data_IF_373364753521
#
_entry.id   IF_373364753521
#
_cell.length_a   1.000
_cell.length_b   1.000
_cell.length_c   1.000
_cell.angle_alpha   90.00
_cell.angle_beta   90.00
_cell.angle_gamma   90.00
#
_symmetry.space_group_name_H-M   'P 1'
#
loop_
_entity.id
_entity.type
_entity.pdbx_description
1 polymer ?
#
# COMPACT_ATOMS: atom_id res chain seq x y z
N UNK A 1 -13.73 19.18 -14.50
CA UNK A 1 -14.59 18.87 -13.37
C UNK A 1 -15.05 20.31 -12.60
N UNK A 2 -16.02 19.96 -12.20
CA UNK A 2 -17.15 20.93 -11.66
C UNK A 2 -16.44 21.61 -10.49
N UNK A 3 -16.39 22.81 -9.51
CA UNK A 3 -15.90 23.45 -8.81
C UNK A 3 -16.65 22.50 -7.56
N UNK A 4 -17.31 22.26 -7.54
CA UNK A 4 -17.99 20.82 -6.28
C UNK A 4 -17.20 19.95 -6.58
N UNK A 5 -16.95 19.07 -7.46
CA UNK A 5 -15.92 17.93 -7.85
C UNK A 5 -14.37 18.30 -7.21
N UNK A 6 -13.91 19.19 -7.32
CA UNK A 6 -12.79 19.63 -7.30
C UNK A 6 -12.39 20.11 -5.73
N UNK A 7 -13.62 20.47 -5.06
CA UNK A 7 -13.70 20.91 -3.47
C UNK A 7 -13.85 19.29 -3.02
N UNK A 8 -14.32 18.21 -3.68
CA UNK A 8 -14.84 16.53 -2.74
C UNK A 8 -13.54 16.19 -2.95
N UNK A 9 -12.90 16.65 -4.52
CA UNK A 9 -11.56 15.59 -4.29
C UNK A 9 -10.46 16.09 -3.53
N UNK A 10 -10.34 17.42 -3.23
CA UNK A 10 -9.67 18.35 -2.58
C UNK A 10 -9.81 17.42 -0.84
N UNK A 11 -10.88 17.77 -0.22
CA UNK A 11 -11.32 16.97 0.74
C UNK A 11 -10.69 15.68 1.22
N UNK A 12 -11.26 14.34 0.11
CA UNK A 12 -10.40 13.48 -0.15
C UNK A 12 -9.01 13.02 0.23
N UNK A 13 -8.24 14.23 -0.64
CA UNK A 13 -6.89 13.89 -0.47
C UNK A 13 -6.11 14.31 0.80
N UNK A 14 -6.92 15.44 1.32
CA UNK A 14 -6.24 15.69 2.63
C UNK A 14 -6.99 14.89 4.05
N UNK A 15 -8.03 14.71 3.56
CA UNK A 15 -8.61 13.14 4.65
C UNK A 15 -7.58 11.92 4.53
N UNK A 16 -7.07 11.90 3.23
CA UNK A 16 -6.11 10.78 3.51
C UNK A 16 -5.24 10.39 4.14
N UNK A 17 -4.70 11.79 3.68
CA UNK A 17 -3.08 11.91 4.08
C UNK A 17 -3.25 12.12 5.77
N UNK A 18 -4.26 12.26 6.55
CA UNK A 18 -4.25 12.22 8.02
C UNK A 18 -5.19 11.43 8.28
N UNK A 19 -5.54 10.80 7.52
CA UNK A 19 -6.26 9.44 8.56
C UNK A 19 -5.02 8.44 8.19
N UNK A 20 -3.91 8.06 6.99
CA UNK A 20 -2.95 7.19 7.28
C UNK A 20 -1.80 7.67 7.94
N UNK A 21 -1.53 9.35 8.85
CA UNK A 21 -0.68 9.34 10.01
C UNK A 21 -1.27 8.89 11.29
N UNK A 22 -2.61 9.54 11.56
CA UNK A 22 -3.24 9.55 12.67
C UNK A 22 -4.17 8.68 12.94
N UNK A 23 -4.65 7.87 12.07
CA UNK A 23 -5.90 6.65 12.28
C UNK A 23 -7.27 7.39 11.39
N UNK A 24 -8.06 6.22 11.43
CA UNK A 24 -9.36 7.03 11.17
C UNK A 24 -10.36 7.14 12.47
N UNK A 25 -9.77 6.00 13.45
CA UNK A 25 -10.35 6.70 15.04
C UNK A 25 -9.38 7.78 15.91
N UNK A 26 -8.48 7.81 15.40
CA UNK A 26 -7.52 9.21 16.14
C UNK A 26 -7.75 10.07 15.62
N UNK A 27 -8.52 10.57 14.36
CA UNK A 27 -8.82 11.58 13.57
C UNK A 27 -10.32 12.27 13.83
N UNK A 28 -10.98 13.77 14.04
CA UNK A 28 -12.22 13.96 14.14
C UNK A 28 -12.40 15.14 12.99
N UNK A 29 -13.73 15.11 13.00
CA UNK A 29 -14.12 15.80 12.00
C UNK A 29 -13.72 17.38 12.19
N UNK A 30 -13.09 17.68 12.79
CA UNK A 30 -12.52 19.23 13.79
C UNK A 30 -11.43 19.13 12.81
N UNK A 31 -10.50 18.41 12.82
CA UNK A 31 -9.42 17.59 12.07
C UNK A 31 -9.30 17.82 10.98
N UNK A 32 -10.43 17.21 10.00
CA UNK A 32 -10.38 17.63 9.06
C UNK A 32 -10.82 18.93 8.50
N UNK A 33 -11.74 19.80 9.15
CA UNK A 33 -11.53 20.86 8.89
C UNK A 33 -10.77 21.63 8.89
N UNK A 34 -9.72 21.54 9.70
CA UNK A 34 -8.75 22.45 10.09
C UNK A 34 -6.90 21.53 8.81
N UNK A 35 -7.46 20.77 8.44
CA UNK A 35 -6.35 20.13 7.31
C UNK A 35 -6.97 21.22 5.70
N UNK A 36 -8.27 21.02 5.97
CA UNK A 36 -8.60 21.45 4.83
C UNK A 36 -8.99 22.77 4.44
N UNK A 37 -9.26 23.29 5.35
CA UNK A 37 -9.94 24.68 5.63
C UNK A 37 -11.31 24.94 5.35
N UNK A 38 -12.10 23.95 5.23
CA UNK A 38 -13.49 24.17 4.87
C UNK A 38 -14.28 23.75 6.06
N UNK A 39 -15.10 24.82 6.38
CA UNK A 39 -15.99 24.49 7.35
C UNK A 39 -16.97 23.20 7.37
N UNK A 40 -17.20 23.21 8.90
CA UNK A 40 -18.46 21.61 8.91
C UNK A 40 -19.35 21.60 7.77
N UNK A 41 -20.02 22.79 7.59
CA UNK A 41 -21.33 22.81 6.78
C UNK A 41 -21.16 22.82 5.26
N UNK A 42 -20.00 23.43 4.82
CA UNK A 42 -19.21 22.94 3.00
C UNK A 42 -18.42 20.94 3.15
N UNK A 43 -17.80 20.89 3.92
CA UNK A 43 -17.75 18.88 4.22
C UNK A 43 -19.70 18.47 4.32
N UNK A 44 -20.37 19.17 4.73
CA UNK A 44 -21.83 17.81 4.76
C UNK A 44 -22.57 18.31 3.47
N UNK A 45 -21.82 19.24 2.68
CA UNK A 45 -22.56 19.37 1.02
C UNK A 45 -21.93 18.34 0.23
N UNK A 46 -20.89 17.72 0.18
CA UNK A 46 -20.00 16.97 0.00
C UNK A 46 -20.38 15.15 0.27
N UNK A 47 -20.22 15.08 1.71
CA UNK A 47 -20.36 13.98 2.21
C UNK A 47 -21.44 13.91 3.19
N UNK A 48 -22.28 12.90 3.46
CA UNK A 48 -23.20 12.45 4.36
C UNK A 48 -22.68 12.31 5.89
N UNK A 49 -21.48 11.81 6.30
CA UNK A 49 -20.99 11.87 6.91
C UNK A 49 -19.12 11.29 7.32
N UNK A 50 -18.38 11.20 8.12
CA UNK A 50 -17.12 11.13 7.97
C UNK A 50 -16.55 9.55 7.58
N UNK A 51 -17.46 8.66 7.85
CA UNK A 51 -17.15 7.08 6.84
C UNK A 51 -16.95 7.42 5.81
N UNK A 52 -18.09 7.54 5.15
CA UNK A 52 -17.91 8.07 3.44
C UNK A 52 -16.73 8.83 3.40
N UNK A 53 -15.89 10.10 3.98
CA UNK A 53 -14.92 10.77 3.71
C UNK A 53 -13.58 9.13 3.30
N UNK A 54 -13.93 8.48 4.78
CA UNK A 54 -12.96 7.47 5.11
C UNK A 54 -12.80 6.58 3.88
N UNK A 55 -13.83 6.09 4.11
CA UNK A 55 -13.67 4.68 2.50
C UNK A 55 -13.44 4.99 1.30
N UNK A 56 -13.12 6.54 0.80
CA UNK A 56 -13.14 7.12 0.00
C UNK A 56 -11.61 7.64 0.06
N UNK A 57 -11.56 8.08 0.92
CA UNK A 57 -9.86 8.65 1.39
C UNK A 57 -8.82 7.34 1.24
N UNK A 58 -9.43 6.22 1.74
CA UNK A 58 -8.70 5.37 1.65
C UNK A 58 -8.66 4.41 0.55
N UNK A 59 -9.77 4.38 -0.36
CA UNK A 59 -9.66 4.28 -2.33
C UNK A 59 -8.85 5.18 -2.91
N UNK A 60 -8.58 6.19 -2.25
CA UNK A 60 -7.51 7.48 -3.10
C UNK A 60 -6.55 6.84 -2.87
N UNK A 61 -6.04 6.87 -1.42
CA UNK A 61 -4.58 6.42 -0.98
C UNK A 61 -4.01 4.78 -1.61
N UNK A 62 -4.70 4.02 -1.24
CA UNK A 62 -4.65 2.72 -2.23
C UNK A 62 -4.33 3.10 -4.04
N UNK A 63 -5.17 3.90 -4.51
CA UNK A 63 -5.00 4.38 -5.85
C UNK A 63 -3.53 4.45 -6.28
N UNK A 64 -3.10 5.66 -5.07
CA UNK A 64 -1.78 6.67 -5.79
C UNK A 64 -0.51 5.52 -5.16
N UNK A 65 -0.79 4.70 -4.27
CA UNK A 65 0.33 3.35 -4.24
C UNK A 65 0.07 2.35 -5.30
N UNK A 66 -1.13 1.83 -5.69
CA UNK A 66 -0.91 0.79 -6.85
C UNK A 66 -0.35 1.47 -8.07
N UNK A 67 -0.94 3.14 -8.14
CA UNK A 67 0.15 3.60 -9.56
C UNK A 67 1.72 3.60 -9.78
N UNK A 68 1.91 3.85 -7.93
CA UNK A 68 3.40 3.88 -7.78
C UNK A 68 4.31 2.73 -8.20
N UNK A 69 3.33 1.39 -7.78
CA UNK A 69 4.10 -0.10 -8.13
C UNK A 69 3.78 -0.47 -9.19
N UNK A 70 2.88 -0.11 -10.30
CA UNK A 70 2.67 -0.91 -11.66
C UNK A 70 3.58 -0.01 -12.12
N UNK A 71 3.81 1.38 -12.18
CA UNK A 71 5.17 2.31 -12.73
C UNK A 71 6.33 1.36 -12.47
N UNK A 72 6.76 0.97 -11.07
CA UNK A 72 7.85 0.28 -11.03
C UNK A 72 8.26 -0.89 -11.76
N UNK A 73 6.62 -1.95 -11.41
CA UNK A 73 6.66 -3.21 -12.20
C UNK A 73 7.12 -3.43 -13.61
N UNK A 74 6.21 -2.16 -13.96
CA UNK A 74 6.22 -1.89 -15.28
C UNK A 74 7.57 -2.21 -16.44
N UNK A 75 8.23 -1.22 -15.50
CA UNK A 75 10.06 -1.33 -15.93
C UNK A 75 10.96 -2.41 -16.30
N UNK A 76 10.34 -3.59 -15.18
CA UNK A 76 11.21 -4.78 -14.96
C UNK A 76 10.58 -5.92 -16.16
N UNK A 77 11.98 -6.37 -16.26
CA UNK A 77 11.94 -7.91 -17.06
C UNK A 77 11.74 -9.36 -16.27
N UNK A 78 12.37 -9.51 -15.35
CA UNK A 78 12.27 -10.84 -14.82
C UNK A 78 11.68 -10.96 -13.71
N UNK A 79 11.22 -11.64 -13.38
CA UNK A 79 9.83 -11.61 -11.99
C UNK A 79 10.96 -11.56 -10.83
N UNK A 80 12.16 -12.16 -10.48
CA UNK A 80 12.36 -11.75 -9.77
C UNK A 80 12.37 -9.81 -9.56
N UNK A 81 13.29 -9.48 -10.54
CA UNK A 81 13.20 -8.03 -10.09
C UNK A 81 11.92 -6.94 -9.91
N UNK A 82 10.80 -7.50 -10.70
CA UNK A 82 9.36 -7.17 -10.30
C UNK A 82 8.95 -6.96 -9.20
N UNK A 83 9.28 -8.17 -8.50
CA UNK A 83 9.23 -8.41 -6.92
C UNK A 83 9.98 -7.31 -5.94
N UNK A 84 11.44 -7.32 -7.04
CA UNK A 84 12.16 -6.11 -5.60
C UNK A 84 12.17 -5.02 -6.67
N UNK A 85 11.31 -4.69 -7.09
CA UNK A 85 10.70 -3.30 -7.72
C UNK A 85 9.52 -2.54 -6.42
N UNK A 86 8.30 -3.78 -6.18
CA UNK A 86 7.57 -3.91 -4.71
C UNK A 86 8.26 -2.90 -3.80
N UNK A 87 9.43 -3.56 -2.95
CA UNK A 87 10.32 -3.30 -2.44
C UNK A 87 10.39 -1.71 -2.46
N UNK A 88 11.21 -1.59 -3.36
CA UNK A 88 11.95 -0.45 -3.68
C UNK A 88 11.06 0.79 -3.61
N UNK A 89 9.92 0.50 -4.23
CA UNK A 89 8.52 1.46 -3.66
C UNK A 89 8.58 1.92 -2.32
N UNK A 90 8.90 1.10 -1.80
CA UNK A 90 9.10 2.02 -0.49
C UNK A 90 10.30 2.00 0.46
N UNK A 91 11.32 1.88 -0.30
CA UNK A 91 12.87 2.37 -0.16
C UNK A 91 13.13 3.35 0.74
N UNK A 92 12.51 4.25 0.76
CA UNK A 92 12.65 5.24 1.11
C UNK A 92 11.03 5.90 1.59
N UNK A 93 10.84 5.18 2.64
CA UNK A 93 9.45 5.53 3.57
C UNK A 93 9.63 6.29 4.99
N UNK A 94 10.81 6.32 5.10
CA UNK A 94 10.68 7.75 6.26
C UNK A 94 10.50 9.07 5.75
N UNK A 95 11.37 9.29 4.59
CA UNK A 95 11.72 10.72 4.28
C UNK A 95 11.23 10.59 2.69
N UNK A 96 10.38 9.92 1.80
CA UNK A 96 9.37 10.13 0.62
C UNK A 96 8.98 8.62 0.30
N UNK A 97 7.85 8.52 1.32
CA UNK A 97 6.53 7.22 1.13
C UNK A 97 6.16 7.84 -0.04
N UNK A 98 6.01 6.69 -0.55
CA UNK A 98 4.49 6.65 -1.92
C UNK A 98 3.31 7.35 -1.25
N UNK A 99 2.92 7.03 -0.49
CA UNK A 99 1.93 7.91 0.12
C UNK A 99 2.17 8.35 1.64
N UNK A 100 1.99 9.61 2.35
CA UNK A 100 2.18 9.87 3.19
C UNK A 100 1.82 8.95 4.88
N UNK A 101 2.54 8.82 5.57
CA UNK A 101 2.35 7.78 6.92
C UNK A 101 2.55 6.49 6.53
N UNK A 102 2.68 5.88 5.56
CA UNK A 102 3.53 4.71 5.22
C UNK A 102 2.44 3.54 4.25
N UNK A 103 2.03 2.81 4.80
CA UNK A 103 0.92 1.75 3.81
C UNK A 103 -0.61 1.76 4.44
N UNK A 104 -0.81 2.32 3.76
CA UNK A 104 -2.30 2.63 3.79
C UNK A 104 -3.38 1.58 3.81
N UNK A 105 -2.72 0.25 3.33
CA UNK A 105 -3.40 -1.19 3.44
C UNK A 105 -3.34 -1.37 4.98
N UNK A 106 -1.50 -1.68 5.31
CA UNK A 106 -1.22 -2.21 6.52
C UNK A 106 -1.35 -1.24 7.70
N UNK A 107 -2.18 0.25 7.34
CA UNK A 107 -2.54 1.40 8.46
C UNK A 107 -3.90 0.93 8.56
N UNK A 108 -4.67 0.50 7.90
CA UNK A 108 -5.83 0.45 8.02
C UNK A 108 -6.50 -0.72 8.48
N UNK A 109 -5.89 -1.73 7.93
CA UNK A 109 -6.03 -3.43 8.33
C UNK A 109 -5.72 -3.33 10.08
N UNK A 110 -4.90 -2.94 10.85
CA UNK A 110 -4.52 -2.91 12.15
C UNK A 110 -5.76 -2.32 13.20
N UNK A 111 -6.13 -0.71 12.08
CA UNK A 111 -7.08 -0.18 13.13
C UNK A 111 -8.62 -0.66 12.90
N UNK A 112 -8.83 -1.25 11.64
CA UNK A 112 -10.11 -1.97 11.42
C UNK A 112 -10.67 -3.15 11.60
N UNK A 113 -10.10 -4.22 11.47
CA UNK A 113 -9.81 -5.51 12.07
C UNK A 113 -10.87 -5.88 13.33
N UNK A 114 -11.13 -5.47 14.09
CA UNK A 114 -11.90 -4.77 15.00
C UNK A 114 -12.57 -4.24 15.32
N UNK A 115 -12.84 -3.01 14.80
CA UNK A 115 -13.71 -2.06 15.18
C UNK A 115 -14.02 -1.25 13.82
N UNK A 116 -14.26 -1.63 12.28
CA UNK A 116 -14.87 -0.76 11.11
C UNK A 116 -14.53 -1.70 10.05
N UNK A 117 -16.28 -2.75 10.20
CA UNK A 117 -16.47 -3.64 9.60
C UNK A 117 -15.89 -2.97 7.52
N UNK A 118 -16.66 -1.75 7.29
CA UNK A 118 -16.42 -1.57 6.01
C UNK A 118 -15.05 -1.48 5.35
N UNK A 119 -14.13 -0.58 6.32
CA UNK A 119 -12.89 -0.60 6.26
C UNK A 119 -11.70 -1.97 5.84
N UNK A 120 -11.92 -2.86 7.14
CA UNK A 120 -11.85 -4.00 7.08
C UNK A 120 -12.28 -4.66 5.84
N UNK A 121 -13.23 -4.55 5.50
CA UNK A 121 -13.66 -5.42 4.07
C UNK A 121 -12.77 -4.63 2.79
N UNK A 122 -12.57 -3.41 2.62
CA UNK A 122 -11.85 -2.85 1.33
C UNK A 122 -10.17 -3.09 1.96
N UNK A 123 -9.73 -3.39 3.21
CA UNK A 123 -8.13 -3.85 3.64
C UNK A 123 -7.96 -5.31 3.02
N UNK A 124 -9.15 -6.10 3.09
CA UNK A 124 -8.96 -7.37 2.86
C UNK A 124 -8.58 -7.31 1.38
N UNK A 125 -9.80 -6.53 0.97
CA UNK A 125 -9.94 -6.69 -0.91
C UNK A 125 -8.48 -6.25 -1.37
N UNK A 126 -7.75 -5.59 -0.90
CA UNK A 126 -6.36 -5.01 -1.12
C UNK A 126 -5.48 -5.74 -1.23
N UNK A 127 -5.50 -6.33 0.42
CA UNK A 127 -4.04 -7.59 0.51
C UNK A 127 -4.75 -8.76 -0.22
N UNK A 128 -5.87 -8.88 -0.90
CA UNK A 128 -6.17 -9.92 -1.89
C UNK A 128 -5.60 -9.92 -3.30
N UNK A 129 -6.17 -8.46 -3.86
CA UNK A 129 -5.50 -8.24 -5.13
C UNK A 129 -3.81 -8.22 -5.17
N UNK A 130 -3.57 -7.94 -4.18
CA UNK A 130 -1.46 -7.34 -4.00
C UNK A 130 -1.22 -8.93 -3.85
N UNK A 131 -1.67 -10.17 -3.12
CA UNK A 131 -0.86 -11.29 -2.86
C UNK A 131 -1.65 -11.87 -4.65
N UNK A 132 -2.75 -11.61 -5.38
CA UNK A 132 -2.84 -12.46 -6.46
C UNK A 132 -2.22 -11.76 -7.28
N UNK A 133 -1.39 -10.29 -7.37
CA UNK A 133 -0.27 -9.68 -8.52
C UNK A 133 0.68 -10.33 -7.95
N UNK A 134 1.39 -10.70 -6.96
CA UNK A 134 2.39 -11.05 -6.49
C UNK A 134 2.61 -12.78 -6.73
N UNK A 135 1.82 -13.39 -6.88
CA UNK A 135 1.44 -14.55 -7.29
C UNK A 135 1.57 -14.70 -8.53
N UNK A 136 0.56 -13.91 -9.65
CA UNK A 136 0.77 -13.60 -10.85
C UNK A 136 2.02 -13.09 -11.48
N UNK A 137 2.50 -12.29 -10.61
CA UNK A 137 4.69 -12.32 -11.25
C UNK A 137 5.14 -13.50 -11.30
N UNK A 138 4.88 -14.16 -10.03
CA UNK A 138 5.93 -15.44 -9.63
C UNK A 138 5.41 -16.33 -10.68
N UNK A 139 4.00 -16.86 -10.82
CA UNK A 139 3.88 -17.73 -12.17
C UNK A 139 4.41 -17.15 -13.44
N UNK A 140 4.62 -16.28 -13.70
CA UNK A 140 4.72 -16.02 -15.22
C UNK A 140 6.19 -16.32 -15.51
N UNK A 141 6.72 -15.94 -14.20
CA UNK A 141 8.52 -16.43 -14.14
C UNK A 141 8.77 -17.78 -14.60
N UNK A 142 7.69 -18.71 -13.94
CA UNK A 142 7.92 -20.09 -14.01
C UNK A 142 7.88 -20.37 -15.49
N UNK A 143 6.75 -19.68 -16.07
CA UNK A 143 6.49 -19.76 -17.53
C UNK A 143 7.36 -19.54 -18.57
N UNK A 144 7.82 -18.57 -18.32
CA UNK A 144 9.15 -17.88 -18.53
C UNK A 144 10.36 -18.67 -18.08
N UNK A 145 10.51 -19.43 -17.62
CA UNK A 145 11.65 -20.08 -17.26
C UNK A 145 12.19 -19.52 -16.80
N UNK A 146 12.44 -18.66 -15.58
CA UNK A 146 13.21 -17.52 -14.89
C UNK A 146 13.38 -18.28 -13.82
N UNK A 147 11.86 -18.92 -12.94
CA UNK A 147 12.13 -19.45 -11.95
C UNK A 147 11.63 -21.34 -12.05
N UNK A 148 12.20 -21.35 -10.86
CA UNK A 148 11.78 -23.14 -10.63
C UNK A 148 10.40 -23.81 -10.93
N UNK A 149 9.95 -24.99 -11.60
CA UNK A 149 8.55 -25.05 -11.86
C UNK A 149 8.02 -25.62 -10.40
N UNK A 150 8.62 -26.04 -9.62
CA UNK A 150 7.87 -26.38 -8.39
C UNK A 150 7.78 -25.54 -6.69
N UNK A 151 7.60 -24.33 -6.85
CA UNK A 151 7.86 -23.41 -6.11
C UNK A 151 6.04 -23.07 -5.87
N UNK A 152 6.27 -23.55 -4.70
CA UNK A 152 4.69 -22.86 -3.69
C UNK A 152 4.21 -21.42 -4.26
N UNK A 153 3.82 -20.90 -5.12
CA UNK A 153 3.41 -19.59 -5.46
C UNK A 153 2.53 -18.52 -4.13
N UNK A 154 1.56 -19.08 -3.62
CA UNK A 154 0.71 -19.10 -2.78
C UNK A 154 1.72 -18.79 -1.40
N UNK A 155 2.51 -19.85 -1.04
CA UNK A 155 3.44 -19.22 0.24
C UNK A 155 4.29 -18.66 0.15
N UNK A 156 4.74 -18.96 -1.00
CA UNK A 156 6.14 -17.14 -1.35
C UNK A 156 5.02 -16.15 -1.62
N UNK A 157 4.12 -16.07 -2.04
CA UNK A 157 3.71 -14.81 -1.96
C UNK A 157 3.44 -14.24 -1.22
N UNK A 158 2.44 -14.82 0.19
CA UNK A 158 2.64 -14.67 1.80
C UNK A 158 3.66 -14.25 1.94
N UNK A 159 4.41 -14.74 1.91
CA UNK A 159 5.96 -14.83 2.47
C UNK A 159 6.85 -12.98 2.17
N UNK A 160 6.58 -12.82 1.00
CA UNK A 160 7.31 -11.56 -0.24
C UNK A 160 6.51 -10.52 1.05
N UNK A 161 4.76 -10.70 0.31
CA UNK A 161 3.96 -9.88 1.50
C UNK A 161 4.58 -9.37 2.81
N UNK A 162 4.32 -10.38 3.45
CA UNK A 162 4.25 -10.24 4.84
C UNK A 162 5.40 -9.63 5.35
N UNK A 163 6.72 -9.65 4.62
CA UNK A 163 8.22 -9.35 4.65
C UNK A 163 8.05 -7.75 4.32
N UNK A 164 7.36 -7.39 2.97
CA UNK A 164 6.87 -6.15 2.76
C UNK A 164 6.77 -5.32 3.93
N UNK A 165 5.33 -5.57 4.21
CA UNK A 165 5.01 -4.65 5.21
C UNK A 165 5.13 -4.49 6.53
N UNK A 166 6.31 -5.74 6.85
CA UNK A 166 7.05 -5.56 8.45
C UNK A 166 8.49 -4.97 8.03
N UNK A 167 8.88 -4.67 6.84
CA UNK A 167 9.89 -3.73 6.79
C UNK A 167 9.23 -2.20 6.68
N UNK A 168 8.03 -1.82 6.50
CA UNK A 168 7.54 -0.78 6.44
C UNK A 168 7.40 -0.27 7.86
N UNK A 169 7.12 -1.35 8.43
CA UNK A 169 6.36 -0.79 9.90
C UNK A 169 7.58 -0.79 10.30
N UNK A 170 8.44 -1.52 10.47
CA UNK A 170 9.88 -1.50 11.63
C UNK A 170 10.53 -0.10 10.99
N UNK A 171 10.53 0.01 10.12
CA UNK A 171 11.20 1.25 9.49
C UNK A 171 10.69 2.61 9.80
N UNK A 172 9.21 2.62 9.45
CA UNK A 172 8.42 3.59 10.13
C UNK A 172 8.78 4.16 11.50
N UNK A 173 8.07 3.15 12.27
CA UNK A 173 8.88 2.68 13.74
C UNK A 173 9.67 3.56 14.71
N UNK A 174 11.16 3.07 13.58
CA UNK A 174 12.09 3.43 13.60
C UNK A 174 12.84 4.73 13.66
N UNK A 175 11.68 5.15 12.94
CA UNK A 175 12.49 6.81 12.04
C UNK A 175 13.80 6.59 10.99
N UNK A 176 13.73 5.30 10.48
CA UNK A 176 14.73 4.91 9.72
C UNK A 176 14.85 3.56 8.66
N UNK A 177 14.71 4.30 7.53
CA UNK A 177 15.02 3.13 6.21
C UNK A 177 15.84 1.50 6.42
N UNK A 178 16.79 1.64 7.42
CA UNK A 178 17.40 0.39 7.46
C UNK A 178 16.95 -1.16 7.55
N UNK A 179 15.50 -1.20 7.98
CA UNK A 179 14.93 -2.82 7.59
C UNK A 179 14.27 -2.89 6.38
N UNK A 180 13.82 -1.39 5.60
CA UNK A 180 13.53 -1.67 4.35
C UNK A 180 14.80 -2.02 3.24
N UNK A 181 15.70 -1.05 3.52
CA UNK A 181 16.98 -1.91 3.05
C UNK A 181 17.19 -2.99 3.58
N UNK A 182 17.61 -3.86 4.67
CA UNK A 182 17.90 -5.41 4.93
C UNK A 182 16.95 -6.04 4.37
N UNK A 183 15.58 -5.77 4.01
CA UNK A 183 14.54 -6.56 3.59
C UNK A 183 14.64 -6.83 2.10
N UNK A 184 15.13 -5.66 1.27
CA UNK A 184 15.63 -5.75 -0.35
C UNK A 184 16.56 -6.91 -0.26
N UNK A 185 17.78 -6.37 -0.08
CA UNK A 185 19.29 -7.68 0.42
C UNK A 185 18.79 -8.62 0.87
N UNK A 186 17.71 -9.10 1.61
CA UNK A 186 17.81 -10.73 1.88
C UNK A 186 16.62 -11.08 1.12
N UNK A 187 15.74 -10.49 1.15
CA UNK A 187 14.61 -10.70 -0.15
C UNK A 187 15.19 -11.37 -1.61
N UNK A 188 16.21 -10.99 -2.42
CA UNK A 188 16.45 -10.95 -3.06
C UNK A 188 17.34 -11.87 -3.06
N UNK A 189 18.51 -12.12 -2.22
CA UNK A 189 19.17 -13.36 -2.09
C UNK A 189 18.40 -14.96 -2.12
N UNK A 190 16.98 -14.84 -1.17
CA UNK A 190 16.20 -15.89 -0.94
C UNK A 190 15.70 -16.10 -2.29
N UNK A 191 15.25 -15.16 -2.95
CA UNK A 191 14.69 -15.29 -4.03
C UNK A 191 15.42 -15.89 -5.58
N UNK A 192 16.85 -15.79 -5.30
CA UNK A 192 17.89 -16.39 -6.33
C UNK A 192 18.05 -17.24 -6.79
N UNK A 193 17.50 -18.36 -5.04
CA UNK A 193 17.56 -19.58 -4.55
C UNK A 193 16.44 -20.39 -5.13
N UNK A 194 15.44 -19.66 -5.95
CA UNK A 194 14.54 -20.45 -6.86
C UNK A 194 14.81 -19.78 -8.13
N UNK A 195 15.82 -19.20 -8.91
CA UNK A 195 16.53 -19.16 -9.97
C UNK A 195 16.53 -20.33 -10.75
N UNK A 196 16.02 -20.35 -11.95
CA UNK A 196 16.25 -21.68 -12.92
C UNK A 196 17.78 -21.59 -12.92
N UNK A 197 18.31 -22.71 -12.84
CA UNK A 197 19.97 -22.65 -13.83
C UNK A 197 19.22 -22.67 -15.41
N UNK A 198 19.98 -22.20 -16.28
CA UNK A 198 19.71 -22.13 -17.69
C UNK A 198 20.72 -23.14 -17.75
N UNK A 199 19.70 -24.78 -18.38
CA UNK A 199 20.77 -25.57 -18.83
C UNK A 199 21.12 -25.20 -20.16
#
# INVERSE_FOLDING_TARGET
MSKGENTRNYIIKKSAELFNQRGYAGSSLSDITEVTGIKRGGIYRHFACKDEIALEAYDYAVGIVNEKFFEAVSEQQSAIDKILAIFKVYEQVVENPPFIGGCPVLNTAIESDDTHPELRKKAQQSIERMLKYIKGILYQGIQNGELKPNIDTDTLATFIFSTLEGGIMLSKLEGNNRHMRFNIESISKYLEQFSSQLS
#
